data_IF_221128068067
#
_entry.id   IF_221128068067
#
_cell.length_a   1.000
_cell.length_b   1.000
_cell.length_c   1.000
_cell.angle_alpha   90.00
_cell.angle_beta   90.00
_cell.angle_gamma   90.00
#
_symmetry.space_group_name_H-M   'P 1'
#
loop_
_entity.id
_entity.type
_entity.pdbx_description
1 polymer ?
#
# COMPACT_ATOMS: atom_id res chain seq x y z
N UNK A 1 -0.23 12.86 16.65
CA UNK A 1 1.15 12.22 16.81
C UNK A 1 1.48 12.21 15.51
N UNK A 2 2.09 12.62 14.66
CA UNK A 2 2.71 12.40 13.12
C UNK A 2 3.50 11.48 13.27
N UNK A 3 3.04 9.79 12.62
CA UNK A 3 4.00 9.12 12.76
C UNK A 3 4.98 8.94 11.66
N UNK A 4 6.11 9.04 11.72
CA UNK A 4 6.85 9.28 10.48
C UNK A 4 7.07 7.60 10.04
N UNK A 5 7.10 7.85 8.49
CA UNK A 5 7.03 6.05 7.62
C UNK A 5 8.15 5.73 7.69
N UNK A 6 8.27 4.67 8.68
CA UNK A 6 9.34 3.89 8.84
C UNK A 6 10.36 3.46 7.86
N UNK A 7 11.24 3.12 7.97
CA UNK A 7 12.63 3.06 7.00
C UNK A 7 11.92 1.45 6.38
N UNK A 8 12.06 1.31 5.00
CA UNK A 8 11.08 0.02 4.05
C UNK A 8 12.21 -1.76 5.17
N UNK A 9 13.17 -0.92 6.05
CA UNK A 9 13.96 -2.30 6.56
C UNK A 9 12.98 -2.44 8.13
N UNK A 10 12.07 -1.26 8.26
CA UNK A 10 11.69 -1.46 9.71
C UNK A 10 9.72 -1.54 9.47
N UNK A 11 9.51 -2.13 7.94
CA UNK A 11 8.25 -2.39 7.62
C UNK A 11 7.80 -3.35 8.10
N UNK A 12 6.41 -4.16 8.90
CA UNK A 12 6.41 -5.41 9.27
C UNK A 12 6.38 -6.00 7.46
N UNK A 13 6.74 -7.33 7.90
CA UNK A 13 7.35 -8.13 6.71
C UNK A 13 5.84 -8.72 6.76
N UNK A 14 4.78 -8.27 5.61
CA UNK A 14 3.66 -8.20 4.92
C UNK A 14 3.61 -8.80 3.09
N UNK A 15 3.09 -10.09 2.83
CA UNK A 15 3.17 -11.07 1.50
C UNK A 15 1.31 -11.01 1.37
N UNK A 16 1.16 -10.41 0.33
CA UNK A 16 -0.09 -11.00 -0.26
C UNK A 16 -0.20 -12.31 -0.21
N UNK A 17 -1.57 -13.31 -0.52
CA UNK A 17 -1.05 -14.55 0.07
C UNK A 17 -1.51 -15.36 -1.62
N UNK A 18 -1.98 -14.44 -2.51
CA UNK A 18 -2.60 -14.57 -3.84
C UNK A 18 -1.66 -13.98 -4.54
N UNK A 19 -0.72 -13.10 -4.67
CA UNK A 19 -0.11 -11.98 -5.76
C UNK A 19 1.44 -12.17 -4.86
N UNK A 20 2.54 -12.46 -5.92
CA UNK A 20 3.84 -11.54 -5.73
C UNK A 20 3.65 -10.11 -5.23
N UNK A 21 3.35 -9.90 -4.41
CA UNK A 21 3.57 -8.78 -3.77
C UNK A 21 3.30 -8.42 -2.31
N UNK A 22 4.09 -7.24 -2.31
CA UNK A 22 4.92 -6.95 -0.40
C UNK A 22 4.50 -5.48 -0.03
N UNK A 23 4.38 -5.17 0.95
CA UNK A 23 4.19 -3.80 2.35
C UNK A 23 5.49 -3.06 1.16
N UNK A 24 6.32 -3.74 1.16
CA UNK A 24 7.31 -2.71 0.84
C UNK A 24 7.58 -2.41 -0.03
N UNK A 25 6.42 -3.17 -1.23
CA UNK A 25 6.47 -2.44 -2.94
C UNK A 25 5.24 -1.39 -2.99
N UNK A 26 4.31 -1.94 -1.88
CA UNK A 26 2.64 -0.32 -1.53
C UNK A 26 3.39 0.19 -1.48
N UNK A 27 4.36 0.41 -0.35
CA UNK A 27 4.74 1.76 -0.12
C UNK A 27 6.32 2.58 -1.33
N UNK A 28 6.82 1.60 -1.99
CA UNK A 28 7.80 2.21 -2.77
C UNK A 28 6.76 2.73 -4.28
N UNK A 29 5.72 1.75 -4.61
CA UNK A 29 4.81 2.44 -5.69
C UNK A 29 4.29 3.63 -5.25
N UNK A 30 3.73 4.12 -3.97
CA UNK A 30 3.47 5.54 -3.92
C UNK A 30 4.27 6.22 -3.32
N UNK A 31 5.34 6.41 -3.13
CA UNK A 31 6.35 7.18 -3.32
C UNK A 31 6.82 7.28 -4.23
N UNK A 32 7.00 6.64 -5.30
CA UNK A 32 7.43 6.73 -6.62
C UNK A 32 6.30 7.87 -7.73
N UNK A 33 4.88 7.07 -6.79
CA UNK A 33 3.78 7.83 -7.70
C UNK A 33 4.11 9.32 -7.45
N UNK A 34 3.90 9.52 -5.68
CA UNK A 34 4.31 11.22 -5.35
C UNK A 34 5.48 11.86 -6.59
N UNK A 35 6.48 11.44 -6.17
CA UNK A 35 7.76 12.01 -7.04
C UNK A 35 7.66 12.12 -8.46
N UNK A 36 6.87 11.20 -9.21
CA UNK A 36 6.47 11.34 -10.60
C UNK A 36 5.27 12.55 -10.84
N UNK A 37 4.69 12.83 -9.52
CA UNK A 37 3.50 14.04 -9.62
C UNK A 37 4.61 14.98 -8.89
N UNK A 38 5.47 15.33 -8.80
CA UNK A 38 6.01 16.62 -8.46
C UNK A 38 5.66 16.98 -6.74
N UNK A 39 4.53 15.76 -6.08
CA UNK A 39 3.91 16.21 -5.03
C UNK A 39 4.63 15.82 -3.39
N UNK A 40 4.61 15.79 -2.48
CA UNK A 40 5.56 15.80 -1.15
C UNK A 40 5.20 14.42 -1.25
N UNK A 41 6.34 13.58 -0.31
CA UNK A 41 6.60 12.13 -0.21
C UNK A 41 5.34 11.73 1.11
N UNK A 42 4.62 10.54 0.73
CA UNK A 42 3.59 10.07 2.09
C UNK A 42 5.03 9.69 3.46
N UNK A 43 4.00 10.47 4.68
CA UNK A 43 4.55 10.56 5.84
C UNK A 43 4.63 9.28 6.88
N UNK A 44 3.58 8.53 6.25
CA UNK A 44 2.82 7.35 6.69
C UNK A 44 2.06 6.35 6.14
N UNK A 45 2.22 4.84 6.68
CA UNK A 45 1.35 3.86 6.18
C UNK A 45 -0.15 4.76 5.48
N UNK A 46 -0.69 5.71 6.44
CA UNK A 46 -2.17 5.84 5.93
C UNK A 46 -2.41 6.78 4.32
N UNK A 47 -1.23 7.81 4.49
CA UNK A 47 -0.74 8.50 3.57
C UNK A 47 -0.39 7.67 2.15
N UNK A 48 -0.07 6.69 2.12
CA UNK A 48 0.45 5.58 1.00
C UNK A 48 -0.35 5.11 0.92
N UNK A 49 -1.43 4.73 1.41
CA UNK A 49 -2.85 3.82 1.60
C UNK A 49 -3.64 4.76 0.06
N UNK A 50 -4.03 6.44 0.81
CA UNK A 50 -4.59 7.05 0.48
C UNK A 50 -3.57 7.16 -1.19
N UNK A 51 -2.96 7.30 -1.16
CA UNK A 51 -2.17 7.54 -2.66
C UNK A 51 -2.74 6.24 -3.38
N UNK A 52 -2.42 5.31 -2.99
CA UNK A 52 -2.83 3.87 -3.88
C UNK A 52 -4.25 3.64 -4.52
N UNK A 53 -5.01 4.87 -3.41
CA UNK A 53 -6.63 4.57 -3.67
C UNK A 53 -6.85 5.31 -4.81
N UNK A 54 -5.97 6.84 -4.47
CA UNK A 54 -6.26 7.34 -5.65
C UNK A 54 -6.13 6.92 -7.21
N UNK A 55 -4.95 6.53 -7.08
CA UNK A 55 -4.61 5.61 -8.60
C UNK A 55 -5.36 4.84 -8.87
N UNK A 56 -5.93 3.79 -7.84
CA UNK A 56 -6.95 2.72 -8.22
C UNK A 56 -8.26 3.39 -8.53
N UNK A 57 -8.36 4.46 -8.31
CA UNK A 57 -9.63 4.94 -8.75
C UNK A 57 -9.49 5.54 -10.37
N UNK A 58 -8.51 5.89 -10.61
CA UNK A 58 -8.01 6.66 -12.12
C UNK A 58 -7.83 5.12 -12.42
N UNK A 59 -7.24 3.95 -12.32
CA UNK A 59 -7.29 3.13 -13.17
C UNK A 59 -7.91 1.66 -13.43
N UNK A 60 -9.40 2.49 -13.48
CA UNK A 60 -10.50 1.36 -13.33
C UNK A 60 -10.44 0.29 -12.15
N UNK A 61 -11.46 -0.36 -12.05
CA UNK A 61 -11.67 -1.56 -11.37
C UNK A 61 -10.85 -2.51 -11.51
N UNK A 62 -9.86 -2.56 -12.49
CA UNK A 62 -9.76 -4.15 -12.99
C UNK A 62 -7.82 -4.06 -12.54
N UNK A 63 -7.28 -3.24 -11.87
CA UNK A 63 -6.03 -2.98 -11.26
C UNK A 63 -5.45 -3.33 -9.95
N UNK A 64 -5.41 -5.03 -10.80
CA UNK A 64 -5.01 -6.34 -9.70
C UNK A 64 -4.10 -5.86 -8.57
N UNK A 65 -2.76 -5.22 -9.06
CA UNK A 65 -1.82 -4.95 -8.49
C UNK A 65 -2.53 -4.00 -7.60
N UNK A 66 -3.21 -3.00 -7.56
CA UNK A 66 -3.42 -1.82 -6.71
C UNK A 66 -4.66 -2.56 -5.89
N UNK A 67 -5.06 -3.69 -6.26
CA UNK A 67 -6.17 -4.36 -4.85
C UNK A 67 -5.26 -5.05 -4.09
N UNK A 68 -4.25 -5.64 -4.59
CA UNK A 68 -3.00 -6.25 -3.62
C UNK A 68 -2.65 -5.50 -2.66
N UNK A 69 -1.76 -3.94 -3.12
CA UNK A 69 -1.33 -2.50 -2.75
C UNK A 69 -2.31 -2.43 -1.07
N UNK A 70 -3.48 -2.19 -1.51
CA UNK A 70 -4.62 -2.26 -0.66
C UNK A 70 -5.06 -3.06 0.75
N UNK A 71 -4.73 -4.32 -0.21
CA UNK A 71 -4.98 -5.77 0.31
C UNK A 71 -3.64 -5.21 1.84
N UNK A 72 -2.54 -5.24 1.56
CA UNK A 72 -1.08 -5.61 2.42
C UNK A 72 -1.12 -4.26 2.99
N UNK A 73 -1.43 -3.00 2.64
CA UNK A 73 -1.81 -1.78 3.38
C UNK A 73 -3.09 -2.04 4.82
N UNK A 74 -3.94 -2.09 4.24
CA UNK A 74 -5.11 -2.31 5.44
C UNK A 74 -4.57 -3.10 6.16
N UNK A 75 -3.71 -4.74 6.11
CA UNK A 75 -3.53 -5.58 6.55
C UNK A 75 -2.15 -5.01 7.72
N UNK A 76 -1.28 -4.33 7.06
CA UNK A 76 -0.21 -4.01 8.13
C UNK A 76 -1.02 -2.26 9.03
N UNK A 77 -2.22 -1.81 8.70
CA UNK A 77 -2.63 -0.60 9.24
C UNK A 77 -3.45 -1.12 10.61
N UNK A 78 -4.38 -1.98 10.33
CA UNK A 78 -5.44 -2.86 11.10
C UNK A 78 -5.10 -4.03 11.56
N UNK A 79 -3.69 -4.24 11.57
CA UNK A 79 -2.99 -5.48 12.25
C UNK A 79 -4.15 -6.95 11.72
N UNK A 80 -4.25 -6.94 11.07
CA UNK A 80 -5.76 -7.81 10.15
C UNK A 80 -4.55 -8.83 9.75
N UNK A 81 -5.46 -10.51 9.25
CA UNK A 81 -4.86 -11.46 9.16
C UNK A 81 -5.16 -11.04 7.65
N UNK A 82 -4.21 -10.91 6.54
CA UNK A 82 -4.54 -10.73 4.84
C UNK A 82 -5.49 -11.98 4.87
N UNK A 83 -5.67 -12.84 5.25
CA UNK A 83 -5.97 -14.39 4.60
C UNK A 83 -7.41 -14.21 4.63
N UNK A 84 -7.69 -12.95 5.18
CA UNK A 84 -9.70 -13.02 6.01
C UNK A 84 -9.95 -12.15 5.60
N UNK A 85 -9.10 -11.33 5.17
CA UNK A 85 -9.80 -9.42 4.54
C UNK A 85 -9.39 -9.45 2.97
N UNK A 86 -8.68 -10.20 1.60
CA UNK A 86 -8.41 -10.01 0.99
C UNK A 86 -9.10 -9.69 -0.39
N UNK A 87 -9.34 -9.01 -0.97
CA UNK A 87 -9.89 -8.41 -2.48
C UNK A 87 -10.06 -9.47 -3.68
N UNK A 88 -9.12 -10.11 -3.45
CA UNK A 88 -8.49 -10.67 -4.91
C UNK A 88 -9.07 -12.21 -5.04
N UNK A 89 -9.52 -12.35 -3.64
CA UNK A 89 -10.36 -13.86 -3.38
C UNK A 89 -11.66 -14.14 -4.39
#
# INVERSE_FOLDING_TARGET
MNATLPSLDALPVIRHPYADYGLDEAVRLAVATKRIRMEPEPKNLIEVRETIEDMAKRASHLWCTGMAALDVLDAAIDGRDLRQSCRLC
#
